data_IF_833710199246
#
_entry.id   IF_833710199246
#
_cell.length_a   1.000
_cell.length_b   1.000
_cell.length_c   1.000
_cell.angle_alpha   90.00
_cell.angle_beta   90.00
_cell.angle_gamma   90.00
#
_symmetry.space_group_name_H-M   'P 1'
#
loop_
_entity.id
_entity.type
_entity.pdbx_description
1 polymer ?
#
# COMPACT_ATOMS: atom_id res chain seq x y z
N UNK A 1 10.88 -2.39 -21.12
CA UNK A 1 11.22 -3.26 -20.52
C UNK A 1 12.36 -3.09 -19.28
N UNK A 2 13.56 -2.47 -19.69
CA UNK A 2 14.12 -1.74 -17.93
C UNK A 2 13.37 -0.90 -17.03
N UNK A 3 12.65 0.45 -18.29
CA UNK A 3 12.05 1.33 -17.51
C UNK A 3 10.93 0.68 -16.45
N UNK A 4 9.87 -0.33 -16.99
CA UNK A 4 8.98 -1.11 -16.02
C UNK A 4 9.67 -1.66 -15.21
N UNK A 5 10.67 -2.50 -15.31
CA UNK A 5 11.66 -2.79 -14.06
C UNK A 5 11.94 -2.28 -12.84
N UNK A 6 12.60 -1.06 -13.24
CA UNK A 6 12.71 0.27 -12.81
C UNK A 6 11.64 0.35 -11.65
N UNK A 7 10.96 1.08 -12.39
CA UNK A 7 9.61 1.46 -11.96
C UNK A 7 8.82 0.04 -11.69
N UNK A 8 8.59 -0.59 -11.31
CA UNK A 8 7.78 -1.77 -10.50
C UNK A 8 9.24 -1.86 -9.35
N UNK A 9 10.56 -1.75 -9.00
CA UNK A 9 10.92 -1.80 -7.94
C UNK A 9 10.81 -1.02 -7.24
N UNK A 10 10.83 0.27 -8.00
CA UNK A 10 10.66 1.34 -6.91
C UNK A 10 9.52 1.49 -5.69
N UNK A 11 8.64 0.94 -7.10
CA UNK A 11 6.98 0.90 -6.28
C UNK A 11 6.96 -0.29 -5.10
N UNK A 12 7.55 -1.71 -5.39
CA UNK A 12 7.46 -2.29 -4.58
C UNK A 12 8.49 -1.41 -3.18
N UNK A 13 9.39 -0.81 -3.51
CA UNK A 13 10.13 -0.26 -1.98
C UNK A 13 9.42 0.65 -1.37
N UNK A 14 8.40 0.98 -1.92
CA UNK A 14 7.32 2.23 -1.54
C UNK A 14 6.33 1.86 -0.96
N UNK A 15 5.88 0.10 -1.36
CA UNK A 15 4.48 0.08 -0.45
C UNK A 15 4.95 -1.05 0.58
N UNK A 16 6.53 -1.80 0.39
CA UNK A 16 7.20 -2.12 1.53
C UNK A 16 7.39 -0.79 2.96
N UNK A 17 7.70 0.19 2.50
CA UNK A 17 7.83 1.17 3.62
C UNK A 17 6.60 1.68 4.25
N UNK A 18 5.05 1.75 3.34
CA UNK A 18 3.98 2.25 3.21
C UNK A 18 3.26 0.93 4.48
N UNK A 19 3.72 -0.07 4.36
CA UNK A 19 3.00 -1.48 4.91
C UNK A 19 3.41 -1.64 6.37
N UNK A 20 5.08 -0.98 6.49
CA UNK A 20 5.91 -0.79 7.68
C UNK A 20 4.96 0.24 8.66
N UNK A 21 5.40 1.58 7.66
CA UNK A 21 4.37 2.26 8.31
C UNK A 21 2.79 2.15 9.33
N UNK A 22 2.39 1.50 8.45
CA UNK A 22 1.10 1.26 8.54
C UNK A 22 0.93 0.12 9.64
N UNK A 23 2.12 -0.76 9.95
CA UNK A 23 1.92 -1.88 10.59
C UNK A 23 2.05 -1.34 11.93
N UNK A 24 3.41 0.00 12.25
CA UNK A 24 3.76 0.70 13.16
C UNK A 24 2.37 1.39 13.77
N UNK A 25 1.81 1.87 12.89
CA UNK A 25 0.49 3.10 13.33
C UNK A 25 -0.44 1.85 13.98
N UNK A 26 -0.96 0.50 13.46
CA UNK A 26 -1.47 -0.61 13.93
C UNK A 26 -1.23 -1.31 14.85
N UNK A 27 0.21 -1.19 15.36
CA UNK A 27 0.77 -1.47 17.03
C UNK A 27 -0.02 -0.68 17.78
N UNK A 28 0.40 0.81 17.98
CA UNK A 28 -0.20 1.93 18.68
C UNK A 28 -1.38 2.23 18.81
N UNK A 29 -2.42 1.87 17.79
CA UNK A 29 -3.72 1.83 17.44
C UNK A 29 -4.41 0.51 18.31
N UNK A 30 -3.96 -0.41 18.29
CA UNK A 30 -4.21 -1.83 19.16
C UNK A 30 -3.58 -1.30 20.46
N UNK A 31 -2.78 -0.61 21.14
CA UNK A 31 -2.89 -0.13 22.51
C UNK A 31 -3.70 0.90 22.84
N UNK A 32 -4.34 1.81 21.99
CA UNK A 32 -5.16 2.92 22.34
C UNK A 32 -7.04 1.97 22.81
N UNK A 33 -6.70 0.69 21.59
CA UNK A 33 -8.06 0.34 21.52
C UNK A 33 -8.41 -0.23 22.78
N UNK A 34 -7.65 -0.93 23.24
CA UNK A 34 -7.85 -1.70 24.80
C UNK A 34 -8.37 -0.76 25.30
N UNK A 35 -8.24 0.09 26.08
CA UNK A 35 -8.83 1.21 26.83
C UNK A 35 -10.00 1.73 26.23
N UNK A 36 -10.11 2.12 24.85
CA UNK A 36 -11.33 3.08 24.33
C UNK A 36 -12.27 2.70 24.55
N UNK A 37 -13.26 3.54 25.17
CA UNK A 37 -14.63 3.47 24.53
C UNK A 37 -15.29 3.41 23.73
N UNK A 38 -16.56 3.09 23.61
CA UNK A 38 -17.09 2.56 22.01
C UNK A 38 -17.03 3.96 21.02
N UNK A 39 -17.41 5.47 21.49
CA UNK A 39 -16.94 6.45 20.63
C UNK A 39 -15.32 6.45 20.14
N UNK A 40 -14.89 5.82 21.18
CA UNK A 40 -13.09 6.32 20.44
C UNK A 40 -12.89 5.30 19.53
N UNK A 41 -13.17 4.33 19.81
CA UNK A 41 -13.48 3.03 18.88
C UNK A 41 -13.60 3.26 17.79
N UNK A 42 -14.57 3.97 17.67
CA UNK A 42 -15.44 4.22 16.05
C UNK A 42 -14.30 4.84 15.88
N UNK A 43 -13.70 6.25 16.16
CA UNK A 43 -12.77 7.23 15.82
C UNK A 43 -11.63 6.70 15.15
N UNK A 44 -10.81 5.37 16.02
CA UNK A 44 -9.80 4.81 15.72
C UNK A 44 -10.10 4.34 14.28
N UNK A 45 -10.60 3.40 14.48
CA UNK A 45 -11.09 2.92 13.07
C UNK A 45 -11.14 3.98 11.93
N UNK A 46 -12.00 4.92 12.06
CA UNK A 46 -11.52 6.06 10.90
C UNK A 46 -10.43 6.42 10.93
N UNK A 47 -9.74 6.62 11.56
CA UNK A 47 -8.59 7.41 11.75
C UNK A 47 -7.38 6.09 11.00
N UNK A 48 -7.48 4.98 11.43
CA UNK A 48 -6.83 3.96 10.82
C UNK A 48 -7.33 3.92 8.75
N UNK A 49 -8.30 3.80 8.25
CA UNK A 49 -8.86 3.90 7.34
C UNK A 49 -7.95 5.38 6.76
N UNK A 50 -8.37 6.15 7.45
CA UNK A 50 -7.29 7.72 6.73
C UNK A 50 -6.27 6.92 6.98
N UNK A 51 -5.10 6.83 7.76
CA UNK A 51 -3.82 6.58 7.58
C UNK A 51 -3.42 5.71 6.52
N UNK A 52 -4.24 4.41 5.69
CA UNK A 52 -4.25 3.81 4.91
C UNK A 52 -4.22 4.31 3.59
N UNK A 53 -5.57 5.44 4.15
CA UNK A 53 -5.38 6.42 2.68
C UNK A 53 -4.31 6.53 2.23
N UNK A 54 -3.59 8.11 3.06
CA UNK A 54 -2.72 9.15 3.24
C UNK A 54 -1.24 7.79 2.78
N UNK A 55 -1.29 6.81 2.98
CA UNK A 55 0.39 5.50 2.83
C UNK A 55 -0.58 5.89 1.64
N UNK A 56 -0.93 5.22 1.18
CA UNK A 56 -1.50 5.28 -0.73
C UNK A 56 -1.59 3.95 -0.96
N UNK A 57 -1.25 3.22 0.11
CA UNK A 57 -1.41 1.28 0.42
C UNK A 57 -2.02 0.87 -1.42
N UNK A 58 -3.76 1.06 -1.30
CA UNK A 58 -3.91 0.50 -2.32
C UNK A 58 -3.49 1.64 -3.95
N UNK A 59 -3.50 2.74 -3.92
CA UNK A 59 -2.41 3.28 -5.06
C UNK A 59 -1.42 2.78 -5.84
N UNK A 60 -0.85 2.35 -4.83
CA UNK A 60 0.28 1.81 -5.27
C UNK A 60 0.63 0.06 -5.39
N UNK A 61 -0.28 -0.60 -5.10
CA UNK A 61 -0.97 -1.97 -5.19
C UNK A 61 -1.39 -1.62 -6.74
N UNK A 62 -2.61 -1.18 -7.26
CA UNK A 62 -3.19 -0.89 -8.37
C UNK A 62 -2.16 -0.49 -9.52
N UNK A 63 -1.11 0.37 -9.06
CA UNK A 63 -0.20 0.32 -9.67
C UNK A 63 0.79 -0.62 -10.61
N UNK A 64 1.27 -1.22 -9.36
CA UNK A 64 1.95 -2.26 -9.60
C UNK A 64 1.13 -3.10 -10.50
N UNK A 65 -0.29 -3.64 -10.02
CA UNK A 65 -0.86 -4.61 -11.17
C UNK A 65 -0.56 -4.24 -12.78
N UNK A 66 -0.96 -2.97 -12.80
CA UNK A 66 -0.92 -2.24 -13.80
C UNK A 66 0.85 -2.78 -14.57
N UNK A 67 1.32 -2.44 -13.76
CA UNK A 67 3.15 -2.34 -14.31
C UNK A 67 2.88 -4.15 -14.32
N UNK A 68 2.82 -5.14 -13.71
CA UNK A 68 3.30 -6.79 -14.13
C UNK A 68 2.52 -7.00 -15.44
N UNK A 69 1.07 -6.07 -15.71
CA UNK A 69 -0.03 -6.48 -16.70
C UNK A 69 1.19 -6.12 -18.09
N UNK A 70 1.67 -4.60 -17.64
CA UNK A 70 2.09 -4.09 -19.02
C UNK A 70 3.05 -4.78 -19.29
N UNK A 71 4.43 -5.22 -18.32
CA UNK A 71 5.57 -6.24 -19.01
C UNK A 71 5.21 -7.59 -19.22
N UNK A 72 3.94 -8.31 -19.10
CA UNK A 72 3.55 -9.62 -19.46
C UNK A 72 3.07 -9.22 -20.66
N UNK A 73 2.75 -8.27 -21.53
CA UNK A 73 1.63 -7.96 -22.45
C UNK A 73 3.01 -7.60 -23.53
N UNK A 74 4.06 -7.01 -23.03
CA UNK A 74 5.43 -6.93 -23.73
C UNK A 74 6.48 -8.23 -23.86
N UNK A 75 6.11 -8.94 -22.93
CA UNK A 75 6.83 -10.17 -22.83
C UNK A 75 6.06 -11.60 -24.20
N UNK A 76 4.86 -11.03 -24.35
CA UNK A 76 3.97 -11.79 -25.63
C UNK A 76 4.15 -11.35 -26.94
N UNK A 77 4.44 -10.01 -27.15
CA UNK A 77 4.71 -9.39 -28.02
C UNK A 77 5.74 -9.04 -28.42
N UNK A 78 7.32 -9.57 -28.36
CA UNK A 78 8.46 -8.66 -28.41
C UNK A 78 9.08 -7.75 -29.66
N UNK A 79 7.91 -7.88 -30.47
CA UNK A 79 8.26 -6.97 -31.85
C UNK A 79 7.31 -6.03 -32.44
N UNK A 80 6.39 -5.20 -31.29
CA UNK A 80 6.18 -4.01 -31.90
C UNK A 80 6.99 -2.82 -31.30
#
# INVERSE_FOLDING_TARGET
>A
MAELLAEKKRLDALLDDALDQYALYEEGMNIRFKSANETERTALMAERNEVEDKLGIVALVLRLDEIREMMEQAAKNPAA
#
